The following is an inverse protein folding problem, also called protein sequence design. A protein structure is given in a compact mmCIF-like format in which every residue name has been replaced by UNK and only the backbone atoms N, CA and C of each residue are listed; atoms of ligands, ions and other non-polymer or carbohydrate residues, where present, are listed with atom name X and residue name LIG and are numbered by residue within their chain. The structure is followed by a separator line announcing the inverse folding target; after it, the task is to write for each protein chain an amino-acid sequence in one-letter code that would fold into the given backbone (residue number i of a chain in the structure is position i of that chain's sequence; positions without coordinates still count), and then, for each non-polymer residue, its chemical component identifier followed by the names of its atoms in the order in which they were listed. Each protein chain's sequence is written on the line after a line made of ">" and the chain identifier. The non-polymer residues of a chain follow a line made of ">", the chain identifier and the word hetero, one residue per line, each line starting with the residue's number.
data_IF_766225055027
#
_entry.id   IF_766225055027
#
_cell.length_a   1.000
_cell.length_b   1.000
_cell.length_c   1.000
_cell.angle_alpha   90.00
_cell.angle_beta   90.00
_cell.angle_gamma   90.00
#
_symmetry.space_group_name_H-M   'P 1'
#
loop_
_entity.id
_entity.type
_entity.pdbx_description
1 polymer ?
#
# COMPACT_ATOMS: atom_id res chain seq x y z
N UNK A 1 -20.17 31.68 14.11
CA UNK A 1 -19.84 30.65 14.47
C UNK A 1 -19.60 29.36 13.50
N UNK A 2 -18.15 29.35 13.46
CA UNK A 2 -17.65 28.45 12.15
C UNK A 2 -17.91 27.07 12.62
N UNK A 3 -18.87 26.72 12.16
CA UNK A 3 -18.72 25.52 12.48
C UNK A 3 -17.58 24.39 11.59
N UNK A 4 -16.62 23.53 12.57
CA UNK A 4 -15.94 23.01 11.50
C UNK A 4 -16.40 21.44 11.99
N UNK A 5 -16.82 21.03 10.46
CA UNK A 5 -17.24 19.40 9.88
C UNK A 5 -16.13 18.71 9.78
N UNK A 6 -16.20 17.74 10.80
CA UNK A 6 -15.47 16.60 10.57
C UNK A 6 -16.22 15.43 9.44
N UNK A 7 -15.27 15.11 8.31
CA UNK A 7 -15.79 14.40 7.88
C UNK A 7 -14.82 13.01 7.45
N UNK A 8 -15.13 11.77 6.88
CA UNK A 8 -15.32 10.51 7.33
C UNK A 8 -15.21 9.77 5.74
N UNK A 9 -14.67 9.21 5.21
CA UNK A 9 -14.51 8.76 4.05
C UNK A 9 -14.18 7.11 4.62
N UNK A 10 -15.08 6.15 3.86
CA UNK A 10 -14.35 4.49 3.81
C UNK A 10 -14.17 4.36 2.33
N UNK A 11 -13.46 3.48 1.81
CA UNK A 11 -13.16 3.24 0.45
C UNK A 11 -12.63 1.36 0.89
N UNK A 12 -13.20 0.78 -0.24
CA UNK A 12 -12.64 -0.53 -0.46
C UNK A 12 -12.29 -0.78 -1.84
N UNK A 13 -11.70 -2.16 -2.17
CA UNK A 13 -11.43 -2.19 -3.82
C UNK A 13 -10.79 -3.47 -3.84
N UNK A 14 -10.74 -4.29 -5.15
CA UNK A 14 -10.46 -5.25 -5.43
C UNK A 14 -9.07 -5.06 -6.60
N UNK A 15 -8.01 -5.82 -6.43
CA UNK A 15 -6.83 -5.28 -7.42
C UNK A 15 -6.41 -6.82 -8.35
N UNK A 16 -6.27 -6.89 -9.60
CA UNK A 16 -5.82 -7.90 -10.19
C UNK A 16 -4.73 -7.81 -10.98
N UNK A 17 -3.09 -8.10 -10.89
CA UNK A 17 -2.61 -7.30 -11.53
C UNK A 17 -2.28 -8.88 -12.23
N UNK A 18 -1.27 -8.44 -13.48
CA UNK A 18 -0.95 -9.42 -14.24
C UNK A 18 0.90 -9.02 -14.94
N UNK A 19 1.85 -9.21 -14.59
CA UNK A 19 3.00 -8.93 -14.71
C UNK A 19 4.01 -10.30 -15.41
N UNK A 20 4.72 -9.79 -16.80
CA UNK A 20 5.25 -10.40 -17.81
C UNK A 20 6.23 -10.26 -17.67
N UNK A 21 7.43 -10.77 -17.68
CA UNK A 21 8.56 -10.31 -17.61
C UNK A 21 9.41 -10.95 -18.45
N UNK A 22 10.97 -10.46 -19.38
CA UNK A 22 11.49 -10.91 -20.05
C UNK A 22 12.04 -12.51 -19.83
N UNK A 23 12.53 -13.05 -18.67
CA UNK A 23 12.59 -13.84 -17.68
C UNK A 23 11.08 -14.47 -17.52
N UNK A 24 11.12 -15.03 -18.02
CA UNK A 24 9.44 -16.16 -17.71
C UNK A 24 9.02 -16.92 -16.48
N UNK A 25 10.22 -16.93 -15.48
CA UNK A 25 10.07 -17.61 -14.79
C UNK A 25 9.77 -16.63 -13.19
N UNK A 26 9.65 -14.92 -13.32
CA UNK A 26 9.32 -13.85 -12.68
C UNK A 26 7.63 -13.82 -13.18
N UNK A 27 6.96 -14.69 -14.73
CA UNK A 27 5.63 -13.93 -14.40
C UNK A 27 4.76 -14.67 -13.46
N UNK A 28 4.22 -13.23 -13.03
CA UNK A 28 2.91 -13.63 -12.04
C UNK A 28 1.93 -12.95 -12.06
N UNK A 29 0.78 -13.61 -11.38
CA UNK A 29 -0.62 -13.01 -11.49
C UNK A 29 -0.62 -12.74 -9.57
N UNK A 30 -1.38 -11.47 -9.29
CA UNK A 30 -1.18 -11.47 -8.48
C UNK A 30 -3.02 -10.53 -8.05
N UNK A 31 -3.85 -11.16 -6.68
CA UNK A 31 -5.12 -10.98 -6.61
C UNK A 31 -4.76 -10.26 -5.11
N UNK A 32 -5.62 -9.30 -5.20
CA UNK A 32 -5.83 -8.60 -3.96
C UNK A 32 -6.88 -7.81 -3.75
N UNK A 33 -7.14 -7.18 -2.46
CA UNK A 33 -8.33 -6.49 -1.93
C UNK A 33 -7.53 -5.79 -1.05
N UNK A 34 -8.14 -4.40 -1.00
CA UNK A 34 -8.31 -3.19 -0.02
C UNK A 34 -9.21 -2.89 0.64
N UNK A 35 -8.80 -2.25 1.98
CA UNK A 35 -9.80 -1.18 2.37
C UNK A 35 -9.48 -0.20 3.09
N UNK A 36 -10.07 0.97 3.50
CA UNK A 36 -9.30 2.38 3.95
C UNK A 36 -10.04 2.82 4.61
N UNK A 37 -9.43 3.88 5.26
CA UNK A 37 -10.64 5.23 5.82
C UNK A 37 -9.76 6.62 6.07
N UNK A 38 -9.99 7.60 5.38
CA UNK A 38 -10.08 8.72 5.36
C UNK A 38 -10.75 9.63 7.10
N UNK A 39 -10.05 9.99 7.51
CA UNK A 39 -11.01 11.26 8.44
C UNK A 39 -9.68 12.70 8.73
N UNK A 40 -11.00 13.45 8.73
CA UNK A 40 -10.56 15.11 8.72
C UNK A 40 -11.16 15.51 10.10
N UNK A 41 -9.84 16.28 10.92
CA UNK A 41 -10.71 17.20 12.21
C UNK A 41 -10.15 17.83 12.13
N UNK A 42 -11.45 18.78 11.80
CA UNK A 42 -11.26 20.55 12.23
C UNK A 42 -11.00 20.74 10.80
N UNK A 43 -11.06 20.21 9.86
CA UNK A 43 -9.99 20.78 8.68
C UNK A 43 -8.83 20.99 8.20
N UNK A 44 -8.02 20.56 9.43
CA UNK A 44 -6.86 21.11 9.93
C UNK A 44 -5.88 19.70 10.10
N UNK A 45 -6.54 18.52 9.89
CA UNK A 45 -5.63 16.85 10.53
C UNK A 45 -6.28 16.28 9.47
N UNK A 46 -5.57 15.94 8.86
CA UNK A 46 -6.39 14.54 7.68
C UNK A 46 -5.14 13.63 7.86
N UNK A 47 -6.14 12.34 8.98
CA UNK A 47 -5.61 11.05 8.81
C UNK A 47 -5.69 10.19 8.10
N UNK A 48 -5.40 9.36 6.90
CA UNK A 48 -5.55 8.25 6.22
C UNK A 48 -4.73 7.27 5.92
N UNK A 49 -5.58 5.57 6.42
CA UNK A 49 -5.02 4.41 6.83
C UNK A 49 -5.87 3.82 5.67
N UNK A 50 -5.15 2.66 5.30
CA UNK A 50 -4.80 2.04 3.95
C UNK A 50 -4.70 0.35 4.70
N UNK A 51 -5.33 -0.33 4.54
CA UNK A 51 -4.75 -1.81 4.22
C UNK A 51 -4.67 -3.14 3.11
N UNK A 52 -3.93 -3.43 2.29
CA UNK A 52 -3.81 -4.32 1.27
C UNK A 52 -3.46 -5.74 1.83
N UNK A 53 -4.47 -6.79 1.49
CA UNK A 53 -4.08 -8.31 1.33
C UNK A 53 -3.95 -9.15 0.07
N UNK A 54 -3.23 -9.74 -0.51
CA UNK A 54 -3.05 -9.90 -1.87
C UNK A 54 -2.34 -11.42 -1.88
N UNK A 55 -2.42 -11.82 -2.46
CA UNK A 55 -2.13 -13.42 -3.13
C UNK A 55 -1.13 -13.02 -4.42
N UNK A 56 0.26 -13.48 -4.09
CA UNK A 56 0.95 -13.66 -5.48
C UNK A 56 0.92 -15.30 -6.05
N UNK A 57 0.79 -15.70 -7.09
CA UNK A 57 1.24 -16.69 -7.88
C UNK A 57 2.32 -16.56 -8.96
N UNK A 58 3.59 -17.43 -8.88
CA UNK A 58 4.44 -17.34 -10.18
C UNK A 58 3.72 -18.21 -11.16
N UNK A 59 3.99 -18.24 -12.48
CA UNK A 59 3.27 -19.40 -13.29
C UNK A 59 4.23 -20.26 -13.42
N UNK A 60 5.60 -20.07 -13.30
CA UNK A 60 6.79 -20.95 -13.39
C UNK A 60 7.50 -21.21 -12.04
N UNK A 61 7.96 -22.26 -12.30
CA UNK A 61 8.90 -23.33 -10.87
C UNK A 61 10.30 -21.96 -10.65
N UNK A 62 10.47 -22.09 -9.56
CA UNK A 62 11.84 -21.53 -8.78
C UNK A 62 13.24 -22.41 -9.86
N UNK A 63 14.03 -21.74 -10.22
CA UNK A 63 15.16 -22.01 -10.62
C UNK A 63 15.98 -23.31 -10.02
N UNK A 64 15.96 -22.89 -8.59
CA UNK A 64 16.64 -23.28 -7.66
C UNK A 64 16.06 -24.49 -6.87
N UNK A 65 14.46 -24.44 -6.65
CA UNK A 65 13.68 -25.50 -5.55
C UNK A 65 12.82 -26.06 -6.08
N UNK A 66 12.19 -25.98 -7.46
CA UNK A 66 11.46 -26.32 -8.36
C UNK A 66 10.01 -26.72 -7.53
N UNK A 67 9.63 -25.92 -7.33
CA UNK A 67 8.28 -25.49 -6.84
C UNK A 67 8.03 -24.11 -7.41
N UNK A 68 7.06 -23.93 -7.82
CA UNK A 68 6.41 -22.66 -8.07
C UNK A 68 6.12 -21.59 -6.68
N UNK A 69 7.02 -20.60 -6.19
CA UNK A 69 6.33 -19.54 -6.04
C UNK A 69 5.12 -19.18 -5.62
N UNK A 70 4.72 -18.83 -4.42
CA UNK A 70 3.11 -18.27 -3.73
C UNK A 70 3.84 -17.37 -2.51
N UNK A 71 3.24 -16.31 -2.99
CA UNK A 71 3.22 -15.21 -1.66
C UNK A 71 2.40 -14.42 -1.16
N UNK A 72 2.03 -14.29 -0.08
CA UNK A 72 0.93 -13.52 0.56
C UNK A 72 1.58 -12.44 1.31
N UNK A 73 0.74 -11.19 0.48
CA UNK A 73 1.34 -9.56 1.18
C UNK A 73 0.69 -9.42 1.85
N UNK A 74 0.79 -8.45 2.60
CA UNK A 74 -0.27 -7.55 3.61
C UNK A 74 0.75 -6.58 4.12
N UNK A 75 -0.20 -5.16 2.99
CA UNK A 75 0.38 -3.80 3.47
C UNK A 75 -0.69 -2.68 4.72
N UNK A 76 -0.53 -2.07 5.42
CA UNK A 76 -0.59 -1.31 6.05
C UNK A 76 -0.13 0.24 5.81
N UNK A 77 -0.63 0.96 5.60
CA UNK A 77 -0.10 2.35 5.12
C UNK A 77 -1.05 3.38 5.52
N UNK A 78 -0.32 4.06 6.78
CA UNK A 78 -0.59 5.26 7.52
C UNK A 78 -0.28 6.44 6.88
N UNK A 79 -1.25 7.70 6.75
CA UNK A 79 -1.09 8.89 6.21
C UNK A 79 -0.94 10.27 6.76
N UNK A 80 -0.58 10.88 7.79
CA UNK A 80 -0.88 12.12 8.26
C UNK A 80 -0.66 13.47 7.48
N UNK A 81 -1.37 14.29 7.50
CA UNK A 81 -1.09 15.42 6.66
C UNK A 81 -2.45 16.39 7.10
N UNK A 82 -1.61 17.90 7.01
CA UNK A 82 -2.79 19.10 7.12
C UNK A 82 -3.16 19.71 5.75
N UNK A 83 -4.06 19.66 6.22
CA UNK A 83 -4.64 20.32 4.56
C UNK A 83 -4.52 21.51 4.74
N UNK A 84 -4.38 22.34 5.75
CA UNK A 84 -3.84 24.21 5.47
C UNK A 84 -2.54 24.38 5.95
N UNK A 85 -1.85 23.22 5.71
CA UNK A 85 -0.08 23.23 5.19
C UNK A 85 -0.19 23.25 4.02
N UNK A 86 -0.23 24.39 3.30
CA UNK A 86 0.05 24.27 2.10
C UNK A 86 1.40 25.35 1.57
N UNK A 87 2.26 25.12 0.41
CA UNK A 87 3.69 25.89 0.29
C UNK A 87 2.88 25.75 -1.44
N UNK A 88 3.44 26.58 -1.86
CA UNK A 88 2.81 26.82 -3.50
C UNK A 88 1.82 25.60 -4.26
N UNK A 89 0.70 25.44 -3.38
CA UNK A 89 -0.11 24.22 -3.50
C UNK A 89 0.40 22.85 -3.32
N UNK A 90 1.46 22.49 -2.55
CA UNK A 90 1.98 21.56 -2.15
C UNK A 90 1.45 21.24 -1.03
N UNK A 91 1.08 19.96 -0.35
CA UNK A 91 0.50 19.74 0.93
C UNK A 91 1.45 18.89 1.41
N UNK A 92 2.85 18.90 2.38
CA UNK A 92 3.54 17.70 3.25
C UNK A 92 2.11 16.91 3.39
N UNK A 93 2.88 15.18 3.32
CA UNK A 93 2.24 14.27 4.16
C UNK A 93 3.23 12.95 4.68
N UNK A 94 3.00 12.95 5.61
CA UNK A 94 4.19 11.73 5.98
C UNK A 94 3.44 10.51 6.19
N UNK A 95 4.42 9.76 5.72
CA UNK A 95 3.77 8.35 6.01
C UNK A 95 4.63 7.09 6.50
N UNK A 96 4.02 6.31 6.80
CA UNK A 96 4.31 5.34 7.37
C UNK A 96 3.81 3.74 7.02
N UNK A 97 4.76 3.00 6.63
CA UNK A 97 4.30 2.07 5.70
C UNK A 97 4.80 0.85 6.13
N UNK A 98 4.52 -0.38 6.27
CA UNK A 98 4.57 -1.43 6.98
C UNK A 98 4.33 -2.91 5.99
N UNK A 99 5.03 -4.04 5.23
CA UNK A 99 5.14 -4.41 4.19
C UNK A 99 5.10 -5.72 5.19
N UNK A 100 4.63 -6.69 5.41
CA UNK A 100 4.67 -8.31 5.33
C UNK A 100 4.90 -8.99 4.26
N UNK A 101 5.07 -10.13 4.02
CA UNK A 101 5.94 -10.86 3.16
C UNK A 101 5.76 -12.40 3.59
N UNK A 102 5.27 -13.16 3.51
CA UNK A 102 4.92 -14.77 3.25
C UNK A 102 5.52 -15.48 2.19
N UNK A 103 5.84 -15.97 2.08
CA UNK A 103 6.28 -17.06 0.98
C UNK A 103 6.17 -18.46 1.44
N UNK A 104 5.97 -19.03 0.23
CA UNK A 104 6.53 -20.54 0.72
C UNK A 104 7.85 -21.10 0.54
N UNK A 105 8.69 -20.18 0.24
CA UNK A 105 9.84 -20.27 0.47
C UNK A 105 10.58 -19.20 0.99
N UNK A 106 10.59 -19.80 2.61
CA UNK A 106 11.04 -18.33 3.24
C UNK A 106 12.56 -18.21 3.04
N UNK A 107 12.83 -18.95 3.16
CA UNK A 107 14.70 -18.31 3.35
C UNK A 107 15.17 -17.55 2.24
N UNK A 108 14.21 -17.57 1.31
CA UNK A 108 14.73 -16.64 0.37
C UNK A 108 13.90 -15.45 0.43
N UNK A 109 12.14 -15.48 0.04
CA UNK A 109 11.47 -14.37 -0.34
C UNK A 109 10.44 -14.09 0.82
N UNK A 110 11.03 -14.58 2.31
CA UNK A 110 9.73 -14.21 3.47
C UNK A 110 10.84 -12.78 3.95
N UNK A 111 9.75 -11.55 3.88
CA UNK A 111 10.52 -10.31 4.39
C UNK A 111 9.72 -9.55 5.02
N UNK A 112 9.38 -8.68 5.99
CA UNK A 112 8.91 -7.75 6.80
C UNK A 112 9.44 -6.13 6.33
N UNK A 113 8.94 -5.37 5.91
CA UNK A 113 9.34 -3.91 5.93
C UNK A 113 8.86 -2.76 6.11
N UNK A 114 9.45 -1.86 7.28
CA UNK A 114 8.97 -0.70 7.86
C UNK A 114 9.38 0.28 7.41
N UNK A 115 8.98 1.62 6.37
CA UNK A 115 9.48 2.35 5.72
C UNK A 115 8.86 4.07 6.39
N UNK A 116 9.23 4.63 6.72
CA UNK A 116 9.09 6.11 6.71
C UNK A 116 9.49 7.15 6.23
N UNK A 117 8.56 7.99 5.45
CA UNK A 117 9.20 9.01 4.19
C UNK A 117 8.07 10.18 4.31
N UNK A 118 8.07 10.96 3.69
CA UNK A 118 7.61 12.65 3.77
C UNK A 118 7.42 12.79 2.09
N UNK A 119 6.54 12.75 1.85
CA UNK A 119 5.89 13.05 0.11
C UNK A 119 5.08 14.76 0.11
N UNK A 120 5.40 15.58 -0.70
CA UNK A 120 4.38 16.62 -1.21
C UNK A 120 4.01 16.21 -2.59
N UNK A 121 2.37 16.48 -1.97
CA UNK A 121 1.56 16.54 -3.02
C UNK A 121 1.16 17.69 -3.70
N UNK A 122 0.84 17.84 -5.25
CA UNK A 122 0.38 19.24 -5.36
C UNK A 122 -1.16 18.56 -6.22
N UNK A 123 -1.66 19.61 -5.76
CA UNK A 123 -3.21 19.69 -6.75
C UNK A 123 -3.43 20.68 -7.61
N UNK A 124 -3.74 20.02 -9.15
CA UNK A 124 -3.85 20.43 -10.45
C UNK A 124 -5.19 21.29 -10.72
#
# INVERSE_FOLDING_TARGET
>A
MIYHKNRHAIFFGLNHQIENTENHQYDNQKLGMMAGMEYHVNDSIGLQARYLTSKREFDNDHEIISIPRVDREKTYHVSLFNPKWQYKGMRPTLNWVYKDVTSNIPQLYQYQNQRVYLSLYREF
#
